data_IF_084311415711
#
_entry.id   IF_084311415711
#
_cell.length_a   1.000
_cell.length_b   1.000
_cell.length_c   1.000
_cell.angle_alpha   90.00
_cell.angle_beta   90.00
_cell.angle_gamma   90.00
#
_symmetry.space_group_name_H-M   'P 1'
#
loop_
_entity.id
_entity.type
_entity.pdbx_description
1 polymer ?
#
# COMPACT_ATOMS: atom_id res chain seq x y z
N UNK A 1 -19.99 -5.76 6.98
CA UNK A 1 -19.54 -4.58 8.60
C UNK A 1 -20.75 -4.89 9.14
N UNK A 2 -21.93 -4.97 9.13
CA UNK A 2 -23.18 -5.09 10.11
C UNK A 2 -23.34 -6.19 11.08
N UNK A 3 -22.36 -7.01 10.40
CA UNK A 3 -22.66 -8.42 11.34
C UNK A 3 -21.04 -8.04 12.62
N UNK A 4 -20.49 -7.53 11.96
CA UNK A 4 -19.31 -7.13 12.79
C UNK A 4 -19.78 -5.88 14.26
N UNK A 5 -20.12 -4.93 13.87
CA UNK A 5 -20.99 -3.64 14.35
C UNK A 5 -21.42 -4.26 15.57
N UNK A 6 -22.46 -5.06 15.31
CA UNK A 6 -23.70 -5.96 16.01
C UNK A 6 -23.20 -6.65 17.07
N UNK A 7 -22.08 -7.62 16.71
CA UNK A 7 -21.21 -8.15 17.02
C UNK A 7 -20.36 -7.58 18.43
N UNK A 8 -19.77 -6.85 18.72
CA UNK A 8 -19.18 -6.08 19.24
C UNK A 8 -19.18 -4.38 18.80
N UNK A 9 -19.76 -3.58 19.92
CA UNK A 9 -19.62 -2.24 19.37
C UNK A 9 -18.09 -1.76 19.32
N UNK A 10 -17.01 -2.04 19.55
CA UNK A 10 -15.73 -2.03 20.04
C UNK A 10 -15.28 -2.14 18.72
N UNK A 11 -15.50 -3.36 17.96
CA UNK A 11 -14.74 -3.34 16.57
C UNK A 11 -14.52 -2.56 15.80
N UNK A 12 -13.72 -2.62 14.63
CA UNK A 12 -13.75 -1.95 13.57
C UNK A 12 -12.92 -2.55 12.34
N UNK A 13 -13.30 -2.13 11.36
CA UNK A 13 -12.71 -2.43 10.11
C UNK A 13 -11.24 -1.45 9.45
N UNK A 14 -10.25 -2.25 9.06
CA UNK A 14 -9.21 -1.19 8.08
C UNK A 14 -9.25 -1.98 6.64
N UNK A 15 -9.89 -1.43 5.34
CA UNK A 15 -10.04 -1.76 4.25
C UNK A 15 -8.29 -1.86 3.98
N UNK A 16 -7.96 -3.84 3.63
CA UNK A 16 -6.60 -3.77 3.64
C UNK A 16 -5.92 -3.48 1.77
N UNK A 17 -4.53 -3.59 1.59
CA UNK A 17 -4.36 -2.85 -0.26
C UNK A 17 -5.31 -2.32 -0.77
N UNK A 18 -5.86 -1.00 -0.35
CA UNK A 18 -7.02 -0.70 -0.93
C UNK A 18 -7.29 -0.33 -2.46
N UNK A 19 -5.75 -0.35 -3.02
CA UNK A 19 -5.59 0.24 -4.39
C UNK A 19 -5.26 -1.56 -5.21
N UNK A 20 -4.73 -2.50 -4.63
CA UNK A 20 -4.63 -3.14 -5.24
C UNK A 20 -5.67 -3.64 -6.66
N UNK A 21 -5.27 -4.55 -7.76
CA UNK A 21 -6.17 -4.62 -9.18
C UNK A 21 -7.46 -5.90 -8.29
N UNK A 22 -7.44 -6.28 -7.88
CA UNK A 22 -8.33 -7.38 -6.96
C UNK A 22 -8.36 -7.30 -5.38
N UNK A 23 -9.46 -8.03 -4.78
CA UNK A 23 -9.44 -7.55 -3.45
C UNK A 23 -9.64 -6.91 -2.67
N UNK A 24 -9.67 -5.45 -3.28
CA UNK A 24 -9.52 -4.47 -2.79
C UNK A 24 -10.83 -3.25 -2.63
N UNK A 25 -10.77 -1.97 -2.32
CA UNK A 25 -11.80 -0.79 -2.61
C UNK A 25 -11.87 -0.49 -3.62
N UNK A 26 -10.79 -0.03 -3.71
CA UNK A 26 -10.94 1.43 -4.75
C UNK A 26 -9.56 0.51 -6.38
N UNK A 27 -9.41 -0.47 -6.28
CA UNK A 27 -8.62 -1.11 -7.52
C UNK A 27 -9.42 -1.16 -8.61
N UNK A 28 -8.48 -1.51 -9.59
CA UNK A 28 -9.46 -1.63 -11.44
C UNK A 28 -10.05 -2.29 -11.30
N UNK A 29 -10.22 -3.51 -10.70
CA UNK A 29 -11.25 -4.25 -10.30
C UNK A 29 -12.33 -4.28 -9.73
N UNK A 30 -12.49 -3.91 -8.60
CA UNK A 30 -13.42 -3.18 -7.46
C UNK A 30 -14.85 -3.26 -7.84
N UNK A 31 -14.40 -2.47 -9.05
CA UNK A 31 -15.76 -1.40 -9.56
C UNK A 31 -16.26 -0.20 -8.68
N UNK A 32 -15.45 0.51 -7.57
CA UNK A 32 -15.64 1.48 -6.79
C UNK A 32 -15.05 2.21 -6.94
N UNK A 33 -14.90 3.63 -6.79
CA UNK A 33 -14.30 4.85 -6.67
C UNK A 33 -14.19 5.57 -5.43
N UNK A 34 -14.73 5.50 -4.36
CA UNK A 34 -14.88 6.13 -3.47
C UNK A 34 -15.10 5.00 -2.51
N UNK A 35 -14.65 5.19 -1.08
CA UNK A 35 -15.20 4.66 0.02
C UNK A 35 -16.64 4.46 0.74
N UNK A 36 -17.12 5.63 -0.18
CA UNK A 36 -18.30 5.79 0.43
C UNK A 36 -19.48 4.60 -0.92
N UNK A 37 -19.08 4.42 -2.07
CA UNK A 37 -19.69 3.65 -2.97
C UNK A 37 -19.27 2.03 -2.75
N UNK A 38 -18.21 1.98 -1.61
CA UNK A 38 -18.36 0.43 -1.90
C UNK A 38 -19.12 0.27 0.14
N UNK A 39 -18.83 1.40 0.98
CA UNK A 39 -19.97 0.94 2.27
C UNK A 39 -21.00 1.48 2.47
N UNK A 40 -21.41 2.47 1.61
CA UNK A 40 -22.78 3.22 1.83
C UNK A 40 -22.53 3.84 2.90
N UNK A 41 -23.99 4.03 3.58
CA UNK A 41 -24.05 4.53 4.91
C UNK A 41 -23.05 4.02 6.31
N UNK A 42 -22.72 2.71 6.29
CA UNK A 42 -21.47 2.27 6.98
C UNK A 42 -19.97 2.76 6.50
N UNK A 43 -19.86 3.72 5.62
CA UNK A 43 -18.67 4.42 5.73
C UNK A 43 -18.14 5.48 6.78
N UNK A 44 -19.07 5.63 7.48
CA UNK A 44 -18.53 6.35 8.46
C UNK A 44 -17.90 5.65 9.67
N UNK A 45 -17.92 4.53 9.85
CA UNK A 45 -17.20 3.49 10.44
C UNK A 45 -15.88 2.99 10.24
N UNK A 46 -15.59 3.49 9.08
CA UNK A 46 -14.15 3.73 8.21
C UNK A 46 -13.53 4.92 8.59
N UNK A 47 -12.33 4.77 9.32
CA UNK A 47 -11.59 6.03 9.74
C UNK A 47 -10.40 5.86 9.38
N UNK A 48 -9.31 4.09 9.15
CA UNK A 48 -8.29 4.13 8.12
C UNK A 48 -8.28 3.83 7.41
N UNK A 49 -7.48 3.58 6.22
CA UNK A 49 -7.03 2.46 4.96
C UNK A 49 -5.93 2.35 5.25
N UNK A 50 -5.94 0.96 4.83
CA UNK A 50 -3.82 0.36 4.32
C UNK A 50 -3.46 1.00 2.97
N UNK A 51 -2.21 1.19 3.31
CA UNK A 51 -1.67 1.40 1.40
C UNK A 51 -1.33 0.37 0.85
N UNK A 52 -0.72 -1.01 1.74
CA UNK A 52 0.18 -2.16 0.62
C UNK A 52 1.16 -1.65 -0.04
N UNK A 53 1.74 -2.62 -0.49
CA UNK A 53 2.91 -2.47 -0.94
C UNK A 53 3.48 -1.75 -2.10
N UNK A 54 2.26 -1.67 -3.22
CA UNK A 54 2.07 -0.79 -4.09
C UNK A 54 1.33 0.31 -4.45
N UNK A 55 1.76 1.20 -3.40
CA UNK A 55 1.19 2.41 -3.28
C UNK A 55 1.74 2.86 -1.55
N UNK A 56 1.63 4.12 -1.85
CA UNK A 56 2.30 4.73 -0.53
C UNK A 56 1.71 5.81 -0.30
N UNK A 57 1.41 6.77 1.17
CA UNK A 57 0.91 8.19 1.65
C UNK A 57 0.47 8.82 0.71
N UNK A 58 1.75 9.21 -0.26
CA UNK A 58 2.06 10.51 -1.41
C UNK A 58 1.08 9.84 -1.92
N UNK A 59 0.90 8.99 -2.60
CA UNK A 59 -0.38 8.42 -3.56
C UNK A 59 -1.49 8.63 -3.33
N UNK A 60 -1.71 8.04 -2.11
CA UNK A 60 -3.40 8.25 -1.85
C UNK A 60 -3.75 9.67 -1.41
N UNK A 61 -2.57 10.27 -1.01
CA UNK A 61 -2.95 12.21 -0.77
C UNK A 61 -3.17 12.65 -2.28
N UNK A 62 -2.95 12.15 -3.17
CA UNK A 62 -3.55 13.11 -4.39
C UNK A 62 -4.96 12.40 -4.77
N UNK A 63 -5.37 11.82 -3.86
CA UNK A 63 -7.27 11.69 -3.78
C UNK A 63 -7.74 12.36 -2.58
N UNK A 64 -8.57 13.82 -3.00
CA UNK A 64 -8.80 14.23 -1.76
C UNK A 64 -9.91 13.75 -1.08
N UNK A 65 -10.69 13.05 -1.73
CA UNK A 65 -12.10 12.23 -0.96
C UNK A 65 -11.21 11.34 0.46
N UNK A 66 -9.83 10.41 0.30
CA UNK A 66 -9.20 9.45 1.27
C UNK A 66 -8.51 11.04 2.28
N UNK A 67 -8.59 12.03 2.46
CA UNK A 67 -8.02 13.16 3.33
C UNK A 67 -8.37 12.74 4.98
N UNK A 68 -9.39 12.55 5.01
CA UNK A 68 -10.10 12.09 5.98
C UNK A 68 -9.64 10.78 6.87
N UNK A 69 -9.21 9.82 6.27
CA UNK A 69 -8.40 8.78 7.07
C UNK A 69 -7.46 8.35 7.27
N UNK A 70 -6.78 8.36 8.35
CA UNK A 70 -5.37 8.17 8.58
C UNK A 70 -4.89 6.69 7.25
N UNK A 71 -3.59 6.80 7.32
CA UNK A 71 -3.05 5.63 6.63
C UNK A 71 -2.31 4.79 7.41
N UNK A 72 -2.43 3.43 7.17
CA UNK A 72 -1.76 2.93 7.83
C UNK A 72 -0.82 1.23 6.90
N UNK A 73 0.38 0.92 7.32
CA UNK A 73 1.12 0.51 6.65
C UNK A 73 1.12 -1.41 7.19
N UNK A 74 0.98 -2.17 6.64
CA UNK A 74 1.40 -3.78 7.11
C UNK A 74 1.75 -4.36 6.21
N UNK A 75 2.93 -5.50 6.32
CA UNK A 75 3.90 -6.38 5.85
C UNK A 75 3.07 -7.26 4.50
N UNK A 76 1.88 -7.18 5.12
CA UNK A 76 1.05 -8.18 3.84
C UNK A 76 2.22 -9.93 4.32
N UNK A 77 2.33 -10.34 5.12
CA UNK A 77 3.65 -10.93 5.18
C UNK A 77 3.05 -12.33 4.67
N UNK A 78 3.30 -13.21 3.66
CA UNK A 78 2.82 -14.15 3.92
C UNK A 78 3.83 -15.36 3.81
N UNK A 79 5.02 -15.09 4.67
CA UNK A 79 6.23 -16.08 4.94
C UNK A 79 6.86 -15.09 6.33
N UNK A 80 7.70 -15.67 7.50
CA UNK A 80 8.50 -15.02 8.42
C UNK A 80 9.54 -13.79 7.90
N UNK A 81 9.97 -14.46 6.50
CA UNK A 81 11.16 -13.54 6.07
C UNK A 81 10.74 -12.43 5.27
N UNK A 82 9.08 -11.71 5.40
CA UNK A 82 8.38 -10.69 5.15
C UNK A 82 7.72 -9.99 6.23
N UNK A 83 7.77 -10.02 7.15
CA UNK A 83 7.26 -9.28 8.76
C UNK A 83 8.52 -8.19 8.30
N UNK A 84 7.62 -7.11 9.07
CA UNK A 84 8.06 -5.89 9.16
C UNK A 84 8.51 -5.22 7.90
N UNK A 85 8.02 -5.27 6.84
CA UNK A 85 8.83 -4.80 5.69
C UNK A 85 8.32 -3.87 5.33
N UNK A 86 7.12 -3.70 6.03
CA UNK A 86 6.00 -2.59 6.22
C UNK A 86 5.49 -1.97 7.51
N UNK A 87 5.54 -1.14 7.91
CA UNK A 87 4.77 -0.95 9.53
C UNK A 87 4.01 0.65 10.08
N UNK A 88 3.11 0.07 10.71
CA UNK A 88 2.54 1.65 10.95
C UNK A 88 3.83 1.92 12.82
N UNK A 89 3.72 3.39 12.86
CA UNK A 89 4.15 3.86 13.60
C UNK A 89 3.41 4.24 15.10
N UNK A 90 3.48 4.38 15.96
CA UNK A 90 2.62 4.60 17.09
C UNK A 90 3.71 5.45 18.31
N UNK A 91 3.27 6.21 18.74
CA UNK A 91 4.46 7.11 19.67
C UNK A 91 4.65 6.32 21.12
N UNK A 92 3.83 5.47 21.53
CA UNK A 92 3.71 4.69 22.83
C UNK A 92 3.67 2.97 22.56
N UNK A 93 3.95 2.16 23.55
CA UNK A 93 3.21 0.51 23.03
C UNK A 93 2.14 0.46 23.18
N UNK A 94 1.30 -0.12 21.78
CA UNK A 94 0.43 0.13 21.22
C UNK A 94 -1.06 -1.06 21.70
N UNK A 95 -1.64 -1.24 22.48
CA UNK A 95 -2.56 -2.17 22.65
C UNK A 95 -4.03 -1.60 21.72
N UNK A 96 -4.96 -2.48 21.66
CA UNK A 96 -6.31 -2.57 20.90
C UNK A 96 -6.75 -1.23 20.59
N UNK A 97 -7.25 -0.69 22.20
CA UNK A 97 -7.75 0.25 22.40
C UNK A 97 -6.83 1.89 21.80
N UNK A 98 -5.56 1.62 22.22
CA UNK A 98 -4.57 2.88 22.09
C UNK A 98 -4.65 2.76 20.12
N UNK A 99 -4.67 1.77 19.23
CA UNK A 99 -4.68 1.95 18.33
C UNK A 99 -5.60 2.15 17.84
N UNK A 100 -6.91 1.80 18.04
CA UNK A 100 -8.28 2.51 17.55
C UNK A 100 -8.58 3.93 18.15
N UNK A 101 -8.17 4.09 18.98
CA UNK A 101 -8.08 5.81 19.47
C UNK A 101 -6.97 6.59 18.21
N UNK A 102 -6.11 6.35 18.19
CA UNK A 102 -4.92 6.36 17.56
C UNK A 102 -5.27 6.81 16.01
N UNK A 103 -5.93 5.82 15.24
CA UNK A 103 -6.44 5.72 13.77
C UNK A 103 -7.89 6.52 14.15
N UNK A 104 -8.62 6.80 15.00
CA UNK A 104 -9.93 7.51 14.99
C UNK A 104 -9.72 9.04 15.43
N UNK A 105 -8.73 9.65 16.23
CA UNK A 105 -8.50 10.87 16.76
C UNK A 105 -7.00 11.09 15.97
N UNK A 106 -6.49 10.76 15.90
CA UNK A 106 -4.75 11.16 15.34
C UNK A 106 -4.14 11.16 16.95
N UNK A 107 -4.43 10.74 17.93
CA UNK A 107 -3.68 11.07 19.02
C UNK A 107 -2.90 9.98 19.14
N UNK A 108 -1.52 10.24 19.39
CA UNK A 108 -0.53 8.75 19.39
C UNK A 108 -0.15 8.25 17.61
N UNK A 109 -0.69 8.35 16.75
CA UNK A 109 -0.41 8.21 15.42
C UNK A 109 0.85 8.86 15.19
N UNK A 110 1.97 8.52 14.50
CA UNK A 110 2.97 8.98 14.14
C UNK A 110 3.03 8.95 12.00
N UNK A 111 2.64 7.90 12.13
CA UNK A 111 3.12 7.48 10.96
C UNK A 111 3.43 6.23 10.25
N UNK A 112 4.22 5.90 8.79
CA UNK A 112 4.26 4.77 8.23
C UNK A 112 6.02 4.29 7.93
N UNK A 113 6.14 3.18 7.91
CA UNK A 113 6.99 2.44 7.00
C UNK A 113 6.73 1.71 6.17
N UNK A 114 7.06 2.72 4.73
CA UNK A 114 6.77 2.18 3.62
C UNK A 114 8.11 1.77 2.40
N UNK A 115 7.12 0.53 2.21
CA UNK A 115 8.17 0.01 0.88
C UNK A 115 8.02 0.78 -0.46
N UNK A 116 9.12 1.20 -1.06
CA UNK A 116 9.03 1.82 -2.25
C UNK A 116 7.90 1.05 -3.84
N UNK A 117 6.54 1.94 -3.80
CA UNK A 117 5.95 1.48 -4.39
C UNK A 117 6.02 0.96 -5.79
N UNK A 118 7.21 1.35 -6.48
CA UNK A 118 7.63 0.81 -7.72
C UNK A 118 8.07 -0.68 -7.74
N UNK A 119 8.70 -1.02 -6.66
CA UNK A 119 9.03 -2.46 -6.34
C UNK A 119 7.55 -3.36 -5.66
N UNK A 120 6.93 -2.97 -5.58
CA UNK A 120 5.40 -3.72 -5.65
C UNK A 120 4.63 -4.00 -6.89
N UNK A 121 4.40 -5.76 -6.96
CA UNK A 121 4.07 -6.32 -8.00
C UNK A 121 2.69 -5.66 -8.51
N UNK A 122 2.06 -5.27 -8.21
CA UNK A 122 0.75 -4.26 -8.75
C UNK A 122 1.04 -2.93 -8.94
N UNK A 123 2.24 -1.85 -8.89
CA UNK A 123 2.39 -0.97 -8.93
C UNK A 123 1.70 -0.40 -10.35
N UNK A 124 3.01 -1.16 -11.58
CA UNK A 124 2.51 -0.65 -13.00
C UNK A 124 1.82 -1.17 -13.23
N UNK A 125 1.36 -1.01 -14.73
CA UNK A 125 0.05 -1.95 -15.55
C UNK A 125 0.81 -2.84 -16.50
N UNK A 126 0.24 -3.70 -16.66
CA UNK A 126 1.53 -4.79 -17.03
C UNK A 126 0.22 -6.14 -17.58
N UNK A 127 0.79 -6.79 -18.64
CA UNK A 127 0.32 -8.55 -19.41
C UNK A 127 1.26 -9.44 -18.80
N UNK A 128 1.50 -10.09 -17.51
CA UNK A 128 2.72 -10.94 -16.95
C UNK A 128 2.81 -12.11 -17.99
N UNK A 129 1.88 -12.88 -18.89
CA UNK A 129 2.18 -13.97 -20.09
C UNK A 129 2.97 -13.25 -21.14
N UNK A 130 3.21 -11.50 -21.19
CA UNK A 130 4.02 -11.20 -22.40
C UNK A 130 5.72 -10.57 -22.11
N UNK A 131 5.75 -10.78 -20.55
CA UNK A 131 6.74 -9.78 -19.83
C UNK A 131 6.20 -8.22 -20.30
N UNK A 132 5.50 -7.68 -20.28
CA UNK A 132 5.27 -6.44 -20.70
C UNK A 132 4.83 -5.52 -19.37
N UNK A 133 5.12 -4.30 -18.94
CA UNK A 133 5.27 -3.80 -17.75
C UNK A 133 5.96 -2.43 -17.74
N UNK A 134 4.08 -1.36 -18.11
CA UNK A 134 4.46 -0.48 -18.42
C UNK A 134 3.74 1.04 -17.26
N UNK A 135 4.01 2.21 -17.30
CA UNK A 135 3.44 3.11 -16.97
C UNK A 135 2.23 3.87 -17.58
N UNK A 136 1.07 4.46 -16.42
CA UNK A 136 0.00 4.76 -16.78
C UNK A 136 0.19 5.83 -18.43
N UNK A 137 0.95 6.46 -18.64
CA UNK A 137 1.42 7.15 -19.60
C UNK A 137 1.30 6.46 -21.14
N UNK A 138 1.99 5.39 -20.85
CA UNK A 138 2.54 4.14 -22.26
C UNK A 138 1.26 3.94 -22.46
N UNK A 139 0.31 2.54 -21.04
CA UNK A 139 -1.03 2.32 -21.16
C UNK A 139 -1.71 3.33 -21.75
N UNK A 140 -2.10 4.44 -21.42
CA UNK A 140 -3.02 5.49 -22.18
C UNK A 140 -2.73 5.63 -23.94
N UNK A 141 -1.17 5.76 -24.26
CA UNK A 141 -0.88 5.79 -25.71
C UNK A 141 -1.42 4.35 -26.43
N UNK A 142 -1.56 3.59 -25.71
CA UNK A 142 -1.57 1.74 -26.46
C UNK A 142 -3.31 1.61 -26.32
N UNK A 143 -4.17 2.19 -26.04
CA UNK A 143 -5.06 2.24 -25.27
C UNK A 143 -5.54 1.05 -24.11
N UNK A 144 -4.89 0.71 -23.23
CA UNK A 144 -5.08 -0.41 -22.37
C UNK A 144 -4.75 -2.18 -23.26
N UNK A 145 -4.18 -2.13 -24.36
CA UNK A 145 -3.71 -3.09 -25.02
C UNK A 145 -2.37 -3.13 -24.98
N UNK A 146 -2.44 -5.01 -24.40
CA UNK A 146 -0.66 -5.16 -24.55
C UNK A 146 -0.35 -5.17 -26.05
N UNK A 147 0.73 -4.78 -26.20
CA UNK A 147 1.31 -4.72 -27.92
C UNK A 147 2.05 -5.77 -28.51
N UNK A 148 2.18 -6.71 -27.63
CA UNK A 148 2.66 -8.00 -27.63
C UNK A 148 1.40 -9.11 -28.41
N UNK A 149 0.50 -9.03 -27.67
CA UNK A 149 -0.72 -10.28 -27.87
C UNK A 149 -2.16 -9.29 -28.06
N UNK A 150 -2.21 -8.17 -28.14
CA UNK A 150 -3.69 -7.30 -28.18
C UNK A 150 -5.09 -7.59 -27.27
N UNK A 151 -4.47 -7.99 -26.44
CA UNK A 151 -5.16 -8.37 -25.05
C UNK A 151 -5.09 -7.33 -24.10
N UNK A 152 -6.45 -6.91 -23.30
CA UNK A 152 -6.26 -6.29 -22.43
C UNK A 152 -4.79 -5.74 -21.22
N UNK A 153 -4.32 -5.50 -21.06
CA UNK A 153 -3.25 -5.19 -20.06
C UNK A 153 -4.28 -5.13 -18.67
N UNK A 154 -3.43 -4.79 -17.39
CA UNK A 154 -3.82 -5.18 -16.21
C UNK A 154 -3.42 -4.00 -15.66
N UNK A 155 -4.36 -3.20 -15.37
CA UNK A 155 -4.14 -1.86 -15.07
C UNK A 155 -3.82 -1.79 -13.65
N UNK A 156 -3.05 -0.94 -13.23
CA UNK A 156 -2.03 -1.31 -12.11
C UNK A 156 -2.55 -0.04 -10.88
N UNK A 157 -1.30 -0.28 -9.64
CA UNK A 157 -2.02 1.00 -8.96
C UNK A 157 -2.03 2.39 -8.87
N UNK A 158 -0.51 2.50 -9.59
CA UNK A 158 -0.03 3.69 -10.43
C UNK A 158 -1.09 4.36 -11.40
N UNK A 159 -2.01 3.76 -12.31
CA UNK A 159 -2.81 4.33 -13.04
C UNK A 159 -3.96 4.51 -12.47
N UNK A 160 -4.37 3.75 -11.70
CA UNK A 160 -5.98 3.57 -11.08
C UNK A 160 -5.76 5.20 -10.12
N UNK A 161 -4.52 5.28 -9.32
CA UNK A 161 -4.29 6.13 -8.19
C UNK A 161 -4.60 7.62 -9.15
N UNK A 162 -4.12 7.32 -10.40
CA UNK A 162 -4.03 8.75 -11.56
C UNK A 162 -5.22 9.06 -11.71
N UNK A 163 -5.73 7.91 -12.28
CA UNK A 163 -7.70 7.84 -12.71
C UNK A 163 -8.50 8.91 -11.81
N UNK A 164 -8.37 8.79 -10.05
CA UNK A 164 -9.04 9.21 -9.37
C UNK A 164 -8.48 10.38 -8.91
N UNK A 165 -7.36 10.50 -9.09
CA UNK A 165 -6.32 11.87 -8.63
C UNK A 165 -7.09 13.12 -8.74
N UNK A 166 -7.08 14.08 -7.59
CA UNK A 166 -8.02 15.39 -8.09
C UNK A 166 -6.59 16.70 -7.65
N UNK A 167 -5.76 16.22 -7.63
CA UNK A 167 -4.53 17.17 -7.04
C UNK A 167 -3.14 16.43 -7.57
N UNK A 168 -2.50 17.25 -8.25
CA UNK A 168 -0.86 17.10 -9.36
C UNK A 168 -0.34 18.10 -8.69
N UNK A 169 0.92 17.69 -9.12
CA UNK A 169 2.29 18.69 -8.56
C UNK A 169 2.42 18.66 -7.10
N UNK A 170 2.83 19.85 -6.60
CA UNK A 170 2.82 19.94 -5.37
C UNK A 170 1.68 20.28 -4.56
N UNK A 171 1.13 19.70 -3.27
CA UNK A 171 0.14 19.85 -2.76
C UNK A 171 0.42 20.04 -0.97
N UNK A 172 -0.32 20.29 0.24
CA UNK A 172 -0.23 20.43 1.36
C UNK A 172 -1.12 19.27 1.53
N UNK A 173 0.17 18.33 1.95
CA UNK A 173 -0.52 16.73 3.12
C UNK A 173 -1.76 16.91 3.92
N UNK A 174 -2.61 15.92 3.84
CA UNK A 174 -3.53 16.50 4.54
C UNK A 174 -3.65 16.82 5.97
N UNK A 175 -4.60 16.86 6.93
CA UNK A 175 -4.32 16.71 8.55
C UNK A 175 -4.65 15.33 8.98
N UNK A 176 -4.34 14.63 8.23
CA UNK A 176 -4.62 12.94 9.12
C UNK A 176 -3.01 12.67 8.69
N UNK A 177 -2.40 13.42 7.70
CA UNK A 177 -0.89 12.85 7.67
C UNK A 177 0.19 12.63 8.46
N UNK A 178 0.38 11.54 9.06
CA UNK A 178 1.74 11.31 9.35
C UNK A 178 3.45 11.13 8.83
N UNK A 179 4.24 11.10 9.19
CA UNK A 179 5.87 10.75 8.84
C UNK A 179 5.79 9.49 7.89
N UNK A 180 5.85 9.59 6.82
CA UNK A 180 6.56 8.93 5.65
C UNK A 180 7.96 8.60 5.81
N UNK A 181 8.45 6.91 5.64
CA UNK A 181 9.87 6.53 6.17
C UNK A 181 9.42 5.54 5.09
N UNK A 182 10.16 5.49 3.76
CA UNK A 182 10.53 4.67 2.91
C UNK A 182 11.47 4.23 2.99
N UNK A 183 11.80 2.51 3.22
CA UNK A 183 12.70 1.65 3.11
C UNK A 183 12.83 0.39 2.90
N UNK A 184 14.26 0.17 1.97
CA UNK A 184 14.42 -1.26 1.44
C UNK A 184 14.58 -2.26 2.03
N UNK A 185 14.65 -3.36 2.22
CA UNK A 185 14.44 -4.41 2.95
C UNK A 185 16.51 -4.88 2.59
N UNK A 186 16.88 -5.01 4.09
CA UNK A 186 18.15 -5.06 3.58
C UNK A 186 18.83 -6.05 2.93
N UNK A 187 18.66 -7.40 2.97
CA UNK A 187 18.66 -8.43 2.15
C UNK A 187 17.94 -8.46 0.47
N UNK A 188 17.77 -7.60 0.49
CA UNK A 188 16.97 -6.65 -0.91
C UNK A 188 18.35 -6.02 -1.76
N UNK A 189 18.81 -4.91 -0.99
CA UNK A 189 19.81 -4.27 -1.28
C UNK A 189 21.12 -4.85 -1.46
N UNK A 190 21.21 -6.12 -0.54
CA UNK A 190 22.41 -7.18 -0.51
C UNK A 190 22.22 -7.69 -2.04
N UNK A 191 20.96 -8.63 -2.39
CA UNK A 191 21.19 -9.11 -3.21
C UNK A 191 21.10 -8.24 -4.55
N UNK A 192 20.57 -7.28 -4.93
CA UNK A 192 20.80 -6.11 -5.90
C UNK A 192 22.51 -5.64 -6.12
N UNK A 193 22.95 -5.07 -4.86
CA UNK A 193 24.14 -5.20 -5.14
C UNK A 193 25.34 -6.29 -5.31
N UNK A 194 24.91 -7.78 -5.00
CA UNK A 194 25.69 -8.87 -5.49
C UNK A 194 25.18 -9.50 -7.08
N UNK A 195 23.86 -9.04 -7.67
CA UNK A 195 23.13 -9.53 -8.75
C UNK A 195 22.82 -11.13 -8.91
N UNK A 196 22.06 -11.16 -7.19
CA UNK A 196 21.80 -12.60 -6.73
C UNK A 196 20.09 -12.73 -6.30
N UNK A 197 19.60 -13.72 -6.62
CA UNK A 197 18.33 -13.45 -5.67
C UNK A 197 18.63 -13.55 -4.27
N UNK A 198 17.33 -13.05 -3.49
CA UNK A 198 17.75 -12.78 -1.85
C UNK A 198 17.53 -14.23 -1.16
N UNK A 199 16.96 -15.41 -2.24
CA UNK A 199 17.08 -16.49 -0.95
C UNK A 199 18.99 -17.18 -1.57
N UNK A 200 19.62 -16.98 -2.44
CA UNK A 200 21.14 -16.96 -2.38
C UNK A 200 21.53 -17.42 -1.41
N UNK A 201 22.36 -18.24 -1.21
CA UNK A 201 23.30 -18.90 0.08
C UNK A 201 24.39 -17.48 0.33
N UNK A 202 25.00 -16.65 -0.69
CA UNK A 202 25.81 -15.74 -0.35
C UNK A 202 25.46 -14.21 0.21
N UNK A 203 23.88 -14.41 -0.33
CA UNK A 203 23.09 -12.95 0.36
C UNK A 203 22.96 -13.52 1.75
N UNK A 204 22.27 -14.67 1.70
CA UNK A 204 22.13 -14.83 3.31
C UNK A 204 23.21 -15.15 3.99
N UNK A 205 24.34 -15.24 3.37
CA UNK A 205 25.61 -15.32 4.62
C UNK A 205 26.01 -13.67 5.10
N UNK A 206 25.91 -12.83 4.06
CA UNK A 206 26.30 -11.39 3.91
C UNK A 206 25.48 -10.71 4.74
N UNK A 207 23.91 -10.97 4.47
CA UNK A 207 22.75 -10.48 5.68
C UNK A 207 23.24 -10.84 6.89
N UNK A 208 23.61 -12.16 7.13
CA UNK A 208 24.06 -12.76 8.76
C UNK A 208 25.29 -12.13 9.00
N UNK A 209 25.88 -11.68 8.36
CA UNK A 209 27.17 -11.54 8.98
C UNK A 209 27.05 -9.76 9.26
N UNK A 210 26.68 -8.96 8.68
CA UNK A 210 25.94 -7.70 9.25
C UNK A 210 25.28 -7.56 10.29
N UNK A 211 24.33 -8.70 10.28
CA UNK A 211 23.66 -8.35 11.52
C UNK A 211 24.29 -8.28 12.57
N UNK A 212 25.28 -9.61 12.72
CA UNK A 212 25.93 -9.88 13.69
C UNK A 212 27.17 -8.99 14.04
N UNK A 213 27.05 -7.90 13.06
CA UNK A 213 28.35 -6.97 13.14
C UNK A 213 27.90 -5.27 13.72
N UNK A 214 26.31 -5.62 13.56
CA UNK A 214 25.64 -3.90 13.95
C UNK A 214 24.36 -4.02 14.13
N UNK A 215 23.67 -4.97 14.16
CA UNK A 215 22.11 -5.75 14.55
C UNK A 215 22.68 -6.19 16.47
#
# INVERSE_FOLDING_TARGET
>A
MEILLTTNEDSYIIPAHIWTPWFSVLGSKSGFNSIEECYEDLSSHIFALETGLSSDPYMNWQVSKLDRFYLVSNSDAHSPSKLAREATIFSSFPDYFYIKNALTTGEGYVGTIEFYPEEGKYHFDGHRKCDICLDPIETRKLGGICPVCNKPLTIGVSYRVLELSDRFGDFTPPKTAGKVVSLTPLIEIIAQTLNLRSTAKKVQGEYERLINKFG
#
